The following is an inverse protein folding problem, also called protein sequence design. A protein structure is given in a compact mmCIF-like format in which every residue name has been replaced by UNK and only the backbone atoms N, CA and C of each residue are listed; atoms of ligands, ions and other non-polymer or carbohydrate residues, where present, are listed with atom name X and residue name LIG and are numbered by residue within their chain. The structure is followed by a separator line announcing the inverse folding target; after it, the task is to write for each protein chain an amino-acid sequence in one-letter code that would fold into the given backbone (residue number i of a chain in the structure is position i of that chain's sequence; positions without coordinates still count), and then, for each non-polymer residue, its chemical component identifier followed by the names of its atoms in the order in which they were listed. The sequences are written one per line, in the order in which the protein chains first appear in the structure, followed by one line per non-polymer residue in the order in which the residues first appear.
data_IF_435078084685
#
_entry.id   IF_435078084685
#
_cell.length_a   1.000
_cell.length_b   1.000
_cell.length_c   1.000
_cell.angle_alpha   90.00
_cell.angle_beta   90.00
_cell.angle_gamma   90.00
#
_symmetry.space_group_name_H-M   'P 1'
#
loop_
_entity.id
_entity.type
_entity.pdbx_description
1 polymer ?
#
# COMPACT_ATOMS: atom_id res chain seq x y z
N UNK A 1 -2.83 16.76 35.78
CA UNK A 1 -3.68 16.36 35.93
C UNK A 1 -3.57 14.50 35.14
N UNK A 2 -2.69 14.47 35.86
CA UNK A 2 -2.69 12.31 35.34
C UNK A 2 -3.64 11.37 34.56
N UNK A 3 -3.32 11.57 33.41
CA UNK A 3 -5.01 10.76 32.51
C UNK A 3 -5.00 9.50 33.26
N UNK A 4 -5.90 9.06 33.86
CA UNK A 4 -6.54 7.81 34.12
C UNK A 4 -6.29 6.77 33.30
N UNK A 5 -6.56 5.36 33.40
CA UNK A 5 -5.90 4.41 32.80
C UNK A 5 -7.58 4.27 31.75
N UNK A 6 -9.14 4.45 32.43
CA UNK A 6 -9.95 4.30 31.53
C UNK A 6 -9.79 5.83 30.53
N UNK A 7 -9.15 6.68 30.73
CA UNK A 7 -8.92 7.89 29.91
C UNK A 7 -8.04 7.61 28.83
N UNK A 8 -6.93 6.92 29.22
CA UNK A 8 -6.13 6.22 28.14
C UNK A 8 -6.77 5.46 26.93
N UNK A 9 -7.48 3.87 27.37
CA UNK A 9 -8.02 3.01 26.80
C UNK A 9 -9.48 3.90 25.97
N UNK A 10 -9.99 4.86 26.74
CA UNK A 10 -11.24 5.75 25.41
C UNK A 10 -10.35 6.66 24.54
N UNK A 11 -9.34 6.70 24.67
CA UNK A 11 -9.24 7.77 23.42
C UNK A 11 -8.58 6.66 22.31
N UNK A 12 -7.73 5.91 22.83
CA UNK A 12 -7.62 4.44 21.62
C UNK A 12 -8.92 3.94 21.26
N UNK A 13 -9.56 3.86 21.84
CA UNK A 13 -10.78 3.19 21.45
C UNK A 13 -11.89 4.24 20.71
N UNK A 14 -11.81 5.54 20.62
CA UNK A 14 -12.61 6.50 19.92
C UNK A 14 -12.19 6.60 18.56
N UNK A 15 -10.81 6.36 18.36
CA UNK A 15 -9.49 6.55 17.05
C UNK A 15 -10.90 5.40 15.80
N UNK A 16 -11.80 4.44 16.68
CA UNK A 16 -12.69 3.22 15.84
C UNK A 16 -14.09 3.80 15.42
N UNK A 17 -14.43 4.64 16.62
CA UNK A 17 -15.60 5.11 16.83
C UNK A 17 -16.38 5.99 15.49
N UNK A 18 -15.90 7.03 15.51
CA UNK A 18 -16.14 8.01 14.31
C UNK A 18 -16.83 7.84 13.10
N UNK A 19 -17.80 8.29 11.85
CA UNK A 19 -17.45 7.91 10.75
C UNK A 19 -16.56 9.28 10.15
N UNK A 20 -16.20 8.84 9.29
CA UNK A 20 -15.38 9.89 8.90
C UNK A 20 -16.02 9.77 7.60
N UNK A 21 -17.05 11.15 7.70
CA UNK A 21 -18.08 11.45 6.72
C UNK A 21 -17.60 11.37 4.86
N UNK A 22 -17.43 10.50 5.16
CA UNK A 22 -17.31 9.82 3.07
C UNK A 22 -18.03 9.27 2.77
N UNK A 23 -19.26 9.46 2.29
CA UNK A 23 -20.36 8.87 1.18
C UNK A 23 -19.22 8.39 0.41
N UNK A 24 -19.95 7.08 0.45
CA UNK A 24 -19.24 6.23 -0.78
C UNK A 24 -19.97 6.85 -1.95
N UNK A 25 -19.17 7.60 -2.76
CA UNK A 25 -19.58 8.08 -4.26
C UNK A 25 -20.23 6.83 -4.84
N UNK A 26 -21.74 7.31 -4.98
CA UNK A 26 -22.57 5.74 -5.62
C UNK A 26 -22.07 5.39 -6.91
N UNK A 27 -21.19 4.49 -7.48
CA UNK A 27 -20.68 4.46 -8.19
C UNK A 27 -21.88 2.98 -8.90
N UNK A 28 -23.29 4.45 -9.11
CA UNK A 28 -24.41 3.87 -10.28
C UNK A 28 -23.46 3.95 -11.50
N UNK A 29 -23.91 3.04 -12.89
CA UNK A 29 -23.02 3.36 -14.25
C UNK A 29 -24.46 4.38 -14.85
N UNK A 30 -24.38 5.54 -14.73
CA UNK A 30 -25.21 6.59 -15.07
C UNK A 30 -25.38 6.23 -16.84
N UNK A 31 -26.39 5.42 -16.99
CA UNK A 31 -26.86 5.28 -18.18
C UNK A 31 -27.43 5.90 -18.95
N UNK A 32 -26.77 6.94 -19.90
CA UNK A 32 -27.39 8.45 -20.60
C UNK A 32 -26.24 9.26 -21.61
N UNK A 33 -25.15 8.91 -21.51
CA UNK A 33 -24.15 9.80 -22.54
C UNK A 33 -24.08 9.18 -23.70
N UNK A 34 -25.47 9.61 -24.54
CA UNK A 34 -25.35 9.46 -26.36
C UNK A 34 -24.12 9.58 -26.54
N UNK A 35 -23.34 9.31 -27.58
CA UNK A 35 -21.54 9.39 -28.02
C UNK A 35 -22.64 10.17 -29.79
N UNK A 36 -22.05 11.41 -29.04
CA UNK A 36 -22.31 12.53 -30.50
C UNK A 36 -21.21 11.81 -31.57
N UNK A 37 -21.17 10.78 -32.34
CA UNK A 37 -20.29 10.48 -33.36
C UNK A 37 -21.19 11.07 -34.85
N UNK A 38 -20.99 12.20 -35.81
CA UNK A 38 -21.48 11.57 -36.98
C UNK A 38 -20.74 10.54 -37.77
N UNK A 39 -20.46 9.73 -38.30
CA UNK A 39 -19.79 8.76 -39.00
C UNK A 39 -20.64 9.44 -40.76
N UNK A 40 -19.55 9.45 -41.45
CA UNK A 40 -19.91 9.06 -42.77
C UNK A 40 -19.86 7.31 -42.95
N UNK A 41 -20.70 7.23 -43.89
CA UNK A 41 -21.40 5.58 -44.27
C UNK A 41 -19.94 4.68 -44.31
N UNK A 42 -20.09 3.71 -43.87
CA UNK A 42 -19.00 2.83 -43.69
C UNK A 42 -19.17 1.92 -44.82
N UNK A 43 -17.91 1.67 -45.77
CA UNK A 43 -17.77 0.43 -46.44
C UNK A 43 -17.60 -0.91 -45.93
N UNK A 44 -18.38 -1.64 -46.42
CA UNK A 44 -18.98 -3.10 -45.79
C UNK A 44 -17.94 -4.08 -45.64
N UNK A 45 -16.90 -4.00 -47.07
CA UNK A 45 -15.30 -4.73 -47.20
C UNK A 45 -14.57 -4.77 -46.17
N UNK A 46 -13.55 -3.74 -45.49
CA UNK A 46 -12.71 -3.36 -44.67
C UNK A 46 -13.51 -2.85 -43.17
N UNK A 47 -14.83 -1.90 -43.36
CA UNK A 47 -15.06 -1.88 -41.82
C UNK A 47 -15.29 -2.89 -41.12
N UNK A 48 -16.10 -4.29 -41.75
CA UNK A 48 -16.81 -4.86 -40.43
C UNK A 48 -15.68 -5.67 -39.57
N UNK A 49 -14.27 -6.47 -39.95
CA UNK A 49 -13.52 -6.79 -39.29
C UNK A 49 -12.62 -5.50 -38.41
N UNK A 50 -12.98 -4.46 -38.65
CA UNK A 50 -12.09 -3.12 -37.96
C UNK A 50 -13.34 -3.29 -36.99
N UNK A 51 -14.30 -3.35 -37.13
CA UNK A 51 -15.04 -3.16 -36.15
C UNK A 51 -15.19 -3.85 -35.54
N UNK A 52 -15.46 -4.76 -35.54
CA UNK A 52 -15.46 -5.95 -34.76
C UNK A 52 -14.83 -6.37 -34.02
N UNK A 53 -13.10 -5.57 -34.08
CA UNK A 53 -11.78 -5.65 -33.76
C UNK A 53 -12.09 -4.46 -32.36
N UNK A 54 -12.51 -3.62 -32.65
CA UNK A 54 -13.00 -2.58 -31.97
C UNK A 54 -13.95 -2.67 -30.72
N UNK A 55 -14.92 -3.29 -31.83
CA UNK A 55 -16.09 -3.87 -30.48
C UNK A 55 -15.51 -5.16 -29.22
N UNK A 56 -14.87 -5.86 -30.18
CA UNK A 56 -14.17 -6.79 -28.96
C UNK A 56 -13.00 -6.06 -27.86
N UNK A 57 -12.36 -5.15 -28.79
CA UNK A 57 -11.34 -4.38 -27.72
C UNK A 57 -12.36 -3.35 -26.64
N UNK A 58 -13.69 -2.96 -27.10
CA UNK A 58 -14.12 -2.53 -26.22
C UNK A 58 -15.29 -3.25 -24.99
N UNK A 59 -15.31 -4.38 -25.64
CA UNK A 59 -15.59 -5.76 -24.52
C UNK A 59 -14.60 -5.74 -23.41
N UNK A 60 -13.40 -6.19 -23.68
CA UNK A 60 -12.07 -6.58 -23.25
C UNK A 60 -12.00 -5.67 -22.39
N UNK A 61 -12.11 -4.40 -22.67
CA UNK A 61 -11.72 -2.56 -21.52
C UNK A 61 -12.88 -2.86 -20.17
N UNK A 62 -14.25 -2.68 -20.97
CA UNK A 62 -15.25 -2.71 -20.02
C UNK A 62 -15.21 -4.08 -18.90
N UNK A 63 -14.89 -5.22 -19.55
CA UNK A 63 -14.84 -6.04 -18.34
C UNK A 63 -13.66 -6.04 -17.46
N UNK A 64 -12.20 -5.31 -17.84
CA UNK A 64 -11.30 -4.83 -17.11
C UNK A 64 -11.66 -3.99 -16.20
N UNK A 65 -12.39 -3.15 -16.53
CA UNK A 65 -12.84 -2.27 -15.22
C UNK A 65 -13.90 -2.97 -14.33
N UNK A 66 -14.70 -3.30 -14.81
CA UNK A 66 -15.62 -4.05 -14.03
C UNK A 66 -15.03 -5.15 -12.70
N UNK A 67 -13.99 -5.55 -13.45
CA UNK A 67 -13.20 -6.59 -12.67
C UNK A 67 -12.13 -5.48 -11.90
N UNK A 68 -11.65 -4.48 -11.93
CA UNK A 68 -10.98 -3.42 -11.00
C UNK A 68 -11.94 -2.43 -10.00
N UNK A 69 -13.23 -2.42 -10.43
CA UNK A 69 -14.05 -1.98 -9.23
C UNK A 69 -14.42 -2.78 -8.23
N UNK A 70 -14.35 -4.45 -8.86
CA UNK A 70 -15.05 -5.56 -7.91
C UNK A 70 -13.98 -5.58 -6.96
N UNK A 71 -12.49 -5.62 -7.18
CA UNK A 71 -11.65 -5.56 -6.63
C UNK A 71 -11.07 -3.98 -5.43
N UNK A 72 -11.78 -3.04 -6.04
CA UNK A 72 -11.67 -1.75 -5.34
C UNK A 72 -12.99 -1.75 -4.01
N UNK A 73 -13.86 -2.17 -4.74
CA UNK A 73 -14.94 -2.38 -3.63
C UNK A 73 -14.90 -3.41 -2.66
N UNK A 74 -14.24 -4.37 -2.94
CA UNK A 74 -13.57 -5.89 -2.00
C UNK A 74 -13.13 -5.47 -1.05
N UNK A 75 -11.30 -4.58 -1.41
CA UNK A 75 -10.54 -3.65 -0.25
C UNK A 75 -11.06 -3.06 0.91
N UNK A 76 -12.21 -2.12 0.28
CA UNK A 76 -12.85 -1.35 1.10
C UNK A 76 -14.10 -1.49 1.78
N UNK A 77 -14.63 -2.73 1.80
CA UNK A 77 -15.71 -3.54 2.58
C UNK A 77 -14.93 -4.05 3.47
N UNK A 78 -13.64 -5.09 2.89
CA UNK A 78 -12.75 -5.62 4.40
C UNK A 78 -11.98 -4.26 5.13
N UNK A 79 -11.55 -3.11 4.49
CA UNK A 79 -11.34 -1.82 5.12
C UNK A 79 -12.76 -1.79 6.61
N UNK A 80 -13.70 -1.13 5.99
CA UNK A 80 -15.10 -0.84 7.22
C UNK A 80 -15.38 -2.44 7.64
N UNK A 81 -14.81 -3.87 7.74
CA UNK A 81 -14.71 -4.91 8.50
C UNK A 81 -13.34 -4.63 9.61
N UNK A 82 -12.45 -4.40 9.22
CA UNK A 82 -11.37 -4.58 9.65
C UNK A 82 -11.30 -3.16 10.69
N UNK A 83 -11.71 -2.13 10.83
CA UNK A 83 -12.06 -0.75 11.59
C UNK A 83 -13.55 -1.38 12.85
N UNK A 84 -14.52 -2.16 12.74
CA UNK A 84 -15.47 -2.52 13.27
C UNK A 84 -15.13 -3.10 14.36
N UNK A 85 -14.42 -4.73 13.77
CA UNK A 85 -13.54 -5.26 14.83
C UNK A 85 -12.52 -4.88 15.67
N UNK A 86 -11.60 -3.71 15.07
CA UNK A 86 -11.03 -2.71 15.78
C UNK A 86 -11.98 -2.01 16.78
N UNK A 87 -13.17 -1.85 16.46
CA UNK A 87 -14.26 -0.75 17.76
C UNK A 87 -14.29 -1.90 18.32
N UNK A 88 -15.13 -2.96 18.39
CA UNK A 88 -15.50 -4.07 19.10
C UNK A 88 -14.31 -4.60 19.72
N UNK A 89 -13.12 -4.91 19.69
CA UNK A 89 -12.19 -5.65 20.31
C UNK A 89 -11.75 -4.38 21.38
N UNK A 90 -11.40 -2.97 20.80
CA UNK A 90 -10.97 -1.78 21.69
C UNK A 90 -12.17 -1.29 23.07
N UNK A 91 -13.21 -1.56 22.76
CA UNK A 91 -14.60 -1.05 23.60
C UNK A 91 -14.53 -1.91 24.52
N UNK A 92 -14.16 -3.61 24.42
CA UNK A 92 -14.64 -4.68 25.22
C UNK A 92 -13.20 -4.08 26.20
N UNK A 93 -12.33 -4.43 26.19
CA UNK A 93 -11.33 -3.63 26.87
C UNK A 93 -11.49 -2.50 27.69
N UNK A 94 -12.26 -1.27 27.22
CA UNK A 94 -12.45 -0.30 28.02
C UNK A 94 -13.75 -0.74 28.66
N UNK A 95 -14.76 -1.88 28.74
CA UNK A 95 -15.39 -2.20 29.49
C UNK A 95 -15.27 -2.76 30.68
N UNK A 96 -14.02 -3.83 30.67
CA UNK A 96 -13.44 -4.50 31.01
C UNK A 96 -12.57 -3.65 32.82
N UNK A 97 -12.08 -2.41 32.02
CA UNK A 97 -11.44 -1.64 32.46
C UNK A 97 -12.60 -0.60 33.61
N UNK A 98 -13.58 -0.36 33.63
CA UNK A 98 -14.75 -0.37 33.78
C UNK A 98 -15.30 -0.31 34.91
N UNK A 99 -15.57 -1.95 34.94
CA UNK A 99 -16.14 -3.31 35.90
C UNK A 99 -14.88 -3.27 36.72
N UNK A 100 -13.76 -3.04 36.41
CA UNK A 100 -12.62 -3.20 37.45
C UNK A 100 -12.49 -2.11 38.28
N UNK A 101 -12.98 -1.31 38.19
CA UNK A 101 -13.34 0.06 38.70
C UNK A 101 -14.17 0.04 40.07
N UNK A 102 -15.11 -0.45 40.16
CA UNK A 102 -16.00 -0.22 40.96
C UNK A 102 -15.62 -0.55 42.53
N UNK A 103 -14.82 -1.57 42.51
CA UNK A 103 -14.00 -1.42 44.35
C UNK A 103 -12.76 -0.72 44.47
N UNK A 104 -11.93 -0.23 44.87
CA UNK A 104 -10.72 -0.44 45.60
C UNK A 104 -9.96 -1.47 46.16
N UNK A 105 -9.08 -2.01 45.52
CA UNK A 105 -8.40 -3.41 46.33
C UNK A 105 -7.97 -3.05 47.80
N UNK A 106 -8.43 -3.65 48.80
CA UNK A 106 -8.11 -3.32 49.87
C UNK A 106 -6.94 -3.80 51.04
N UNK A 107 -6.73 -5.04 50.11
CA UNK A 107 -5.26 -5.72 50.65
C UNK A 107 -3.93 -5.53 49.71
N UNK A 108 -2.78 -6.03 49.93
CA UNK A 108 -1.57 -5.84 49.24
C UNK A 108 -1.63 -7.04 47.80
N UNK A 109 -2.19 -8.32 48.25
CA UNK A 109 -2.58 -9.03 47.22
C UNK A 109 -3.96 -8.47 45.99
N UNK A 110 -4.67 -8.01 46.78
CA UNK A 110 -5.72 -7.19 45.59
C UNK A 110 -5.31 -6.11 44.83
N UNK A 111 -4.30 -5.35 45.47
CA UNK A 111 -3.76 -4.62 44.72
C UNK A 111 -2.72 -4.91 43.49
N UNK A 112 -1.70 -5.66 43.77
CA UNK A 112 -1.27 -6.36 43.30
C UNK A 112 -1.80 -7.03 41.76
N UNK A 113 -2.99 -7.73 42.20
CA UNK A 113 -3.30 -8.38 40.85
C UNK A 113 -4.19 -7.18 39.83
N UNK A 114 -4.76 -5.94 40.58
CA UNK A 114 -5.34 -4.63 40.07
C UNK A 114 -4.38 -4.14 39.03
N UNK A 115 -3.22 -4.11 39.45
CA UNK A 115 -2.09 -3.72 38.76
C UNK A 115 -1.82 -4.76 37.29
N UNK A 116 -1.66 -6.33 37.77
CA UNK A 116 -1.58 -6.82 36.47
C UNK A 116 -2.65 -6.72 36.31
N UNK A 117 -4.06 -6.79 36.38
CA UNK A 117 -4.74 -6.45 35.42
C UNK A 117 -5.35 -5.55 34.29
N UNK A 118 -4.71 -4.12 35.05
CA UNK A 118 -4.45 -3.06 34.23
C UNK A 118 -3.51 -3.02 33.22
N UNK A 119 -2.30 -3.91 33.61
CA UNK A 119 -0.71 -3.66 32.56
C UNK A 119 -1.41 -5.07 31.44
N UNK A 120 -2.04 -5.75 31.83
CA UNK A 120 -2.96 -7.04 30.60
C UNK A 120 -3.65 -5.72 29.67
N UNK A 121 -4.70 -4.80 30.41
CA UNK A 121 -5.35 -4.12 29.77
C UNK A 121 -4.69 -3.19 28.60
N UNK A 122 -4.13 -2.46 29.03
CA UNK A 122 -2.87 -1.53 28.62
C UNK A 122 -2.58 -2.47 27.60
N UNK A 123 -1.90 -3.36 27.41
CA UNK A 123 -1.07 -4.48 26.65
C UNK A 123 -2.37 -4.85 25.38
N UNK A 124 -3.24 -5.10 25.75
CA UNK A 124 -4.02 -5.88 24.78
C UNK A 124 -4.61 -4.90 24.31
N UNK A 125 -4.97 -3.70 24.88
CA UNK A 125 -5.62 -2.63 23.74
C UNK A 125 -4.26 -1.40 22.74
N UNK A 126 -3.37 -1.71 23.19
CA UNK A 126 -2.11 -1.68 22.20
C UNK A 126 -1.83 -2.45 21.26
N UNK A 127 -2.19 -3.52 21.38
CA UNK A 127 -2.00 -4.61 20.54
C UNK A 127 -2.97 -4.69 19.32
N UNK A 128 -4.31 -4.23 19.73
CA UNK A 128 -5.50 -4.12 19.34
C UNK A 128 -5.39 -2.90 18.25
N UNK A 129 -4.84 -1.49 18.50
CA UNK A 129 -4.63 -0.55 17.77
C UNK A 129 -3.15 -0.90 16.65
N UNK A 130 -2.52 -1.82 17.26
CA UNK A 130 -1.23 -1.35 15.95
C UNK A 130 -1.67 -2.40 15.24
N UNK A 131 -2.58 -3.95 15.47
CA UNK A 131 -3.57 -5.08 14.43
C UNK A 131 -4.04 -3.77 13.67
N UNK A 132 -5.10 -3.70 13.81
CA UNK A 132 -5.77 -2.02 13.16
C UNK A 132 -4.94 -1.28 12.27
N UNK A 133 -3.78 -0.82 12.82
CA UNK A 133 -3.31 0.16 12.09
C UNK A 133 -1.87 -0.48 10.81
N UNK A 134 -2.00 -1.63 11.43
CA UNK A 134 -1.00 -2.60 9.59
C UNK A 134 -2.24 -3.24 8.82
N UNK A 135 -3.14 -3.22 9.45
CA UNK A 135 -4.21 -3.58 8.24
C UNK A 135 -4.81 -2.21 7.14
N UNK A 136 -5.46 -1.27 8.08
CA UNK A 136 -5.63 -0.24 7.08
C UNK A 136 -4.59 0.03 6.42
N UNK A 137 -3.00 0.34 6.68
CA UNK A 137 -1.96 0.28 5.78
C UNK A 137 -2.00 -0.36 4.39
N UNK A 138 -1.89 -1.91 4.71
CA UNK A 138 -2.36 -2.83 3.98
C UNK A 138 -3.37 -2.80 3.03
N UNK A 139 -4.55 -2.15 3.52
CA UNK A 139 -5.81 -1.57 2.36
C UNK A 139 -5.36 -0.07 1.71
N UNK A 140 -4.69 0.72 2.18
CA UNK A 140 -4.41 1.56 1.25
C UNK A 140 -3.07 1.19 0.59
N UNK A 141 -2.30 0.35 0.91
CA UNK A 141 -0.81 0.11 0.08
C UNK A 141 -1.77 -0.91 -1.06
N UNK A 142 -3.06 -1.85 -0.97
CA UNK A 142 -3.37 -2.26 -1.90
C UNK A 142 -4.23 -1.54 -2.84
N UNK A 143 -4.87 -0.25 -2.33
CA UNK A 143 -5.71 0.86 -3.67
C UNK A 143 -4.48 1.29 -4.20
N UNK A 144 -3.32 2.07 -3.73
CA UNK A 144 -2.33 2.39 -4.23
C UNK A 144 -1.64 1.72 -5.63
N UNK A 145 -1.75 0.27 -5.35
CA UNK A 145 -1.42 -0.70 -6.15
C UNK A 145 -2.55 -1.29 -7.53
N UNK A 146 -4.01 -0.66 -7.22
CA UNK A 146 -4.77 -0.71 -8.20
C UNK A 146 -4.36 0.08 -8.94
N UNK A 147 -4.21 1.21 -7.95
CA UNK A 147 -4.40 2.97 -8.61
C UNK A 147 -2.88 3.10 -9.69
N UNK A 148 -1.71 2.87 -9.51
CA UNK A 148 -0.61 2.23 -10.24
C UNK A 148 -1.12 1.64 -11.78
N UNK A 149 -1.48 0.18 -11.28
CA UNK A 149 -2.10 -0.74 -12.71
C UNK A 149 -2.86 0.11 -13.57
N UNK A 150 -3.78 0.56 -12.80
CA UNK A 150 -5.19 1.35 -13.89
C UNK A 150 -3.88 2.89 -14.66
N UNK A 151 -3.43 3.10 -14.09
CA UNK A 151 -2.87 4.61 -14.84
C UNK A 151 -1.39 3.62 -15.62
N UNK A 152 -1.02 2.58 -15.28
CA UNK A 152 0.21 1.91 -16.28
C UNK A 152 -0.68 1.19 -17.24
N UNK A 153 -1.89 0.47 -17.25
CA UNK A 153 -2.48 -0.43 -18.06
C UNK A 153 -3.26 0.31 -19.37
N UNK A 154 -3.79 1.42 -18.76
CA UNK A 154 -4.94 2.11 -19.81
C UNK A 154 -4.28 2.74 -20.66
N UNK A 155 -2.32 3.50 -20.61
CA UNK A 155 -1.67 4.06 -21.23
C UNK A 155 -1.50 3.16 -22.73
N UNK A 156 -1.87 2.30 -23.26
CA UNK A 156 -1.68 1.65 -24.71
C UNK A 156 -1.85 2.41 -25.49
N UNK A 157 -2.08 3.60 -25.82
CA UNK A 157 -1.81 4.57 -27.08
C UNK A 157 0.03 4.23 -27.55
N UNK A 158 0.84 4.47 -26.57
CA UNK A 158 2.02 4.14 -26.31
C UNK A 158 2.38 3.43 -25.74
N UNK A 159 3.17 1.83 -26.10
CA UNK A 159 3.99 0.90 -25.27
C UNK A 159 4.79 1.79 -24.96
N UNK A 160 4.67 1.80 -23.69
CA UNK A 160 5.54 1.88 -22.82
C UNK A 160 5.91 0.71 -22.43
N UNK A 161 6.94 0.22 -23.00
CA UNK A 161 7.32 -1.33 -23.06
C UNK A 161 7.17 -2.21 -21.48
N UNK A 162 6.29 -2.96 -21.17
CA UNK A 162 5.74 -3.71 -19.66
C UNK A 162 7.24 -3.69 -19.68
N UNK A 163 7.86 -2.84 -18.12
CA UNK A 163 9.09 -3.14 -17.41
C UNK A 163 9.36 -5.13 -18.09
N UNK A 164 10.33 -4.77 -19.06
CA UNK A 164 10.64 -6.18 -19.53
C UNK A 164 12.40 -6.76 -18.89
N UNK A 165 12.56 -7.90 -19.18
CA UNK A 165 13.58 -8.51 -18.76
C UNK A 165 13.67 -8.11 -16.92
N UNK A 166 15.07 -8.27 -16.50
CA UNK A 166 15.10 -8.14 -15.05
C UNK A 166 14.62 -6.58 -14.25
N UNK A 167 14.75 -5.96 -14.73
CA UNK A 167 14.15 -5.25 -14.11
C UNK A 167 12.82 -4.87 -13.70
N UNK A 168 11.98 -5.57 -14.71
CA UNK A 168 10.48 -5.82 -14.56
C UNK A 168 10.03 -6.63 -13.81
N UNK A 169 11.49 -7.63 -13.64
CA UNK A 169 11.10 -9.01 -12.30
C UNK A 169 11.32 -7.89 -11.17
N UNK A 170 12.53 -7.50 -10.89
CA UNK A 170 12.38 -7.28 -9.95
C UNK A 170 11.18 -5.89 -9.07
N UNK A 171 10.63 -4.74 -10.21
CA UNK A 171 9.90 -3.61 -10.17
C UNK A 171 8.86 -4.44 -9.69
N UNK A 172 8.32 -5.87 -10.10
CA UNK A 172 7.03 -6.67 -10.11
C UNK A 172 7.19 -7.00 -8.27
N UNK A 173 8.42 -7.50 -8.19
CA UNK A 173 8.45 -8.13 -7.17
C UNK A 173 8.35 -7.15 -5.44
N UNK A 174 9.13 -6.16 -5.70
CA UNK A 174 9.11 -4.94 -4.73
C UNK A 174 7.12 -4.73 -4.74
N UNK A 175 6.50 -4.54 -5.63
CA UNK A 175 5.38 -3.70 -5.89
C UNK A 175 4.31 -5.16 -5.17
N UNK A 176 4.84 -6.33 -5.49
CA UNK A 176 3.95 -7.42 -4.58
C UNK A 176 4.55 -7.31 -2.71
N UNK A 177 5.23 -6.58 -2.11
CA UNK A 177 5.57 -6.37 -0.94
C UNK A 177 4.97 -5.06 -0.66
N UNK A 178 4.26 -4.06 -1.19
CA UNK A 178 3.56 -2.99 -0.67
C UNK A 178 2.50 -3.50 0.62
N UNK A 179 2.91 -2.76 1.68
CA UNK A 179 2.59 -2.71 3.28
C UNK A 179 3.10 -3.48 3.83
N UNK A 180 4.17 -4.55 3.52
CA UNK A 180 5.45 -5.10 4.46
C UNK A 180 5.64 -4.14 5.12
N UNK A 181 6.25 -4.26 6.67
CA UNK A 181 6.36 -3.42 7.98
C UNK A 181 8.26 -3.13 7.40
N UNK A 182 8.53 -1.84 7.84
CA UNK A 182 10.05 -1.76 7.88
C UNK A 182 10.71 -2.46 8.90
N UNK A 183 11.63 -3.04 9.01
CA UNK A 183 12.48 -3.60 10.14
C UNK A 183 14.19 -3.46 9.55
N UNK A 184 14.85 -2.47 10.51
CA UNK A 184 16.18 -2.49 9.94
C UNK A 184 16.84 -3.58 10.04
N UNK A 185 17.61 -3.51 8.75
CA UNK A 185 19.00 -4.80 9.27
C UNK A 185 18.02 -5.65 7.99
N UNK A 186 16.51 -5.98 7.70
CA UNK A 186 15.83 -6.91 7.12
C UNK A 186 15.78 -7.19 5.89
N UNK A 187 15.86 -8.25 5.23
CA UNK A 187 16.40 -8.56 3.51
C UNK A 187 14.45 -8.77 3.16
N UNK A 188 13.67 -9.38 4.16
CA UNK A 188 12.26 -10.12 2.69
C UNK A 188 12.57 -11.55 4.02
N UNK A 189 11.14 -12.22 3.32
CA UNK A 189 10.15 -11.62 2.69
C UNK A 189 9.26 -10.93 2.63
N UNK A 190 9.35 -11.08 4.06
CA UNK A 190 7.77 -10.19 4.48
C UNK A 190 8.16 -9.19 5.58
N UNK A 191 9.61 -8.57 5.48
CA UNK A 191 9.71 -7.40 6.48
C UNK A 191 11.19 -6.71 5.95
N UNK A 192 11.21 -5.74 5.37
CA UNK A 192 12.64 -5.32 4.87
C UNK A 192 13.07 -3.66 5.51
N UNK A 193 14.27 -3.23 5.05
CA UNK A 193 14.77 -2.01 4.93
C UNK A 193 14.29 -2.09 3.80
N UNK A 194 15.42 -0.54 3.34
CA UNK A 194 15.60 0.21 2.28
C UNK A 194 16.48 -0.33 1.14
N UNK A 195 17.65 -0.70 1.06
CA UNK A 195 18.48 -1.54 0.88
C UNK A 195 18.05 -2.88 0.52
N UNK A 196 17.60 -3.70 1.36
CA UNK A 196 17.03 -4.60 1.40
C UNK A 196 15.47 -5.12 0.56
N UNK A 197 15.00 -4.37 0.51
CA UNK A 197 13.84 -4.47 -0.57
C UNK A 197 14.46 -4.43 -1.66
N UNK A 198 15.21 -3.62 -2.28
CA UNK A 198 15.89 -3.39 -3.43
C UNK A 198 16.37 -4.82 -3.55
N UNK A 199 17.97 -5.65 -2.64
CA UNK A 199 18.47 -6.43 -2.98
C UNK A 199 17.38 -7.56 -3.15
N UNK A 200 16.49 -7.54 -2.65
CA UNK A 200 15.32 -9.11 -2.32
C UNK A 200 14.96 -8.52 -4.17
N UNK A 201 14.10 -7.74 -4.19
CA UNK A 201 13.55 -7.43 -5.63
C UNK A 201 14.47 -8.14 -6.88
N UNK A 202 15.65 -7.50 -6.95
CA UNK A 202 16.58 -8.14 -7.76
C UNK A 202 17.08 -9.36 -7.75
N UNK A 203 17.31 -10.25 -6.37
CA UNK A 203 17.41 -11.00 -6.20
C UNK A 203 15.97 -12.27 -6.79
N UNK A 204 14.94 -11.82 -7.46
CA UNK A 204 13.77 -12.55 -7.78
C UNK A 204 14.21 -12.26 -9.17
N UNK A 205 15.05 -11.21 -10.00
CA UNK A 205 15.38 -11.35 -11.89
C UNK A 205 16.45 -12.21 -11.51
N UNK A 206 17.29 -12.60 -10.55
CA UNK A 206 18.67 -13.11 -10.79
C UNK A 206 20.06 -12.42 -10.99
N UNK A 207 19.66 -11.05 -10.32
CA UNK A 207 20.67 -9.74 -10.31
C UNK A 207 21.34 -9.54 -8.76
N UNK A 208 22.35 -9.72 -8.70
CA UNK A 208 23.23 -9.54 -7.46
C UNK A 208 23.34 -7.88 -7.45
N UNK A 209 22.87 -7.46 -6.03
CA UNK A 209 23.07 -6.09 -5.61
C UNK A 209 23.41 -5.91 -4.09
N UNK A 210 24.60 -5.06 -3.77
CA UNK A 210 24.68 -5.27 -2.75
C UNK A 210 24.04 -5.39 -1.22
N UNK A 211 24.33 -5.08 0.02
CA UNK A 211 23.79 -5.11 0.75
C UNK A 211 23.34 -3.93 1.65
N UNK A 212 24.03 -3.07 1.32
CA UNK A 212 23.81 -1.56 2.17
C UNK A 212 23.64 -0.36 0.77
N UNK A 213 23.03 0.86 1.26
CA UNK A 213 22.79 1.58 0.27
C UNK A 213 24.34 2.14 0.34
N UNK A 214 25.28 2.23 0.94
CA UNK A 214 26.97 3.04 0.42
C UNK A 214 27.56 1.90 -0.16
N UNK A 215 27.04 0.61 -0.40
CA UNK A 215 27.82 -0.25 -1.73
C UNK A 215 26.69 -0.32 -2.94
N UNK A 216 25.21 0.17 -2.49
CA UNK A 216 24.39 -0.01 -3.99
C UNK A 216 24.69 1.04 -4.71
N UNK A 217 24.93 2.33 -3.88
CA UNK A 217 25.18 3.26 -4.53
C UNK A 217 26.51 3.46 -5.97
N UNK A 218 27.42 2.64 -5.72
CA UNK A 218 28.00 1.80 -6.78
C UNK A 218 27.27 1.21 -7.69
N UNK A 219 26.73 0.08 -7.58
CA UNK A 219 26.41 -0.87 -7.95
C UNK A 219 25.51 -0.09 -9.61
N UNK A 220 26.44 -0.64 -10.88
CA UNK A 220 26.11 -1.07 -12.38
C UNK A 220 26.41 0.62 -12.71
N UNK A 221 25.45 1.22 -13.53
CA UNK A 221 26.27 2.60 -14.26
C UNK A 221 25.80 3.77 -13.39
N UNK A 222 26.19 4.65 -13.86
CA UNK A 222 25.36 6.62 -13.28
C UNK A 222 24.48 6.15 -14.23
N UNK A 223 23.01 7.04 -13.86
CA UNK A 223 22.00 7.25 -14.95
C UNK A 223 21.79 8.52 -14.53
N UNK A 224 21.19 9.57 -15.65
CA UNK A 224 21.01 10.87 -15.15
C UNK A 224 18.97 10.95 -15.50
N UNK A 225 18.97 11.81 -14.29
CA UNK A 225 17.37 12.13 -13.98
C UNK A 225 16.66 12.07 -15.22
N UNK A 226 16.78 12.45 -16.38
CA UNK A 226 16.18 12.60 -17.22
C UNK A 226 15.95 11.31 -18.32
N UNK A 227 16.86 10.32 -18.28
CA UNK A 227 17.11 8.73 -18.91
C UNK A 227 16.70 7.86 -17.52
N UNK A 228 16.01 8.14 -16.44
CA UNK A 228 15.59 7.55 -15.29
C UNK A 228 14.35 6.58 -15.87
N UNK A 229 14.91 4.60 -15.81
CA UNK A 229 13.67 3.90 -16.29
C UNK A 229 13.23 3.21 -15.29
N UNK A 230 12.47 2.20 -15.08
CA UNK A 230 11.75 1.14 -13.85
C UNK A 230 13.17 0.30 -13.68
N UNK A 231 13.33 0.18 -12.73
CA UNK A 231 14.46 -0.71 -11.93
C UNK A 231 15.78 0.18 -11.68
N UNK A 232 15.80 1.13 -12.23
CA UNK A 232 16.76 2.28 -11.73
C UNK A 232 16.72 1.88 -10.12
N UNK A 233 18.07 2.40 -9.38
CA UNK A 233 17.99 2.40 -7.45
C UNK A 233 18.53 4.01 -8.27
N UNK A 234 17.31 4.76 -6.51
CA UNK A 234 17.35 5.94 -6.69
C UNK A 234 17.46 6.17 -5.35
N UNK A 235 18.58 7.10 -4.90
CA UNK A 235 19.15 7.22 -3.85
C UNK A 235 18.91 8.83 -3.30
N UNK A 236 18.10 9.29 -2.85
CA UNK A 236 17.72 10.74 -2.31
C UNK A 236 18.57 11.23 -1.35
N UNK A 237 19.79 10.57 -0.90
CA UNK A 237 20.50 11.02 0.28
C UNK A 237 21.48 9.44 0.20
N UNK A 238 22.88 9.47 0.75
CA UNK A 238 23.60 8.28 0.80
C UNK A 238 22.71 7.11 1.51
N UNK A 239 21.92 7.69 2.87
CA UNK A 239 21.43 6.83 3.52
C UNK A 239 20.36 5.79 3.18
N UNK A 240 19.69 6.26 2.33
CA UNK A 240 18.14 5.73 1.52
C UNK A 240 18.28 5.50 0.23
N UNK A 241 18.09 4.14 -0.47
CA UNK A 241 17.78 4.14 -1.60
C UNK A 241 16.27 3.40 -1.40
N UNK A 242 15.44 3.37 -3.31
CA UNK A 242 14.26 3.53 -3.26
C UNK A 242 14.51 2.56 -4.91
N UNK A 243 13.64 1.72 -5.36
CA UNK A 243 13.53 1.44 -7.07
C UNK A 243 12.53 1.93 -7.89
N UNK A 244 12.98 2.54 -8.71
CA UNK A 244 11.86 3.49 -9.81
C UNK A 244 11.15 2.05 -10.57
N UNK A 245 9.76 2.53 -10.64
CA UNK A 245 9.43 1.67 -11.20
C UNK A 245 7.93 2.52 -12.13
N UNK A 246 8.66 3.51 -12.63
CA UNK A 246 8.14 4.89 -13.60
C UNK A 246 9.67 6.32 -13.46
N UNK A 247 9.12 6.86 -14.63
CA UNK A 247 10.00 8.41 -14.64
C UNK A 247 9.56 9.07 -13.43
N UNK A 248 8.66 8.87 -12.52
CA UNK A 248 8.43 9.77 -11.71
C UNK A 248 8.06 8.87 -9.94
N UNK A 249 7.13 7.74 -9.94
CA UNK A 249 7.01 6.55 -9.27
C UNK A 249 8.22 6.15 -8.74
N UNK A 250 8.19 5.48 -7.55
CA UNK A 250 9.46 4.72 -6.86
C UNK A 250 8.62 3.68 -5.46
N UNK A 251 9.36 2.70 -5.50
CA UNK A 251 8.92 1.26 -4.57
C UNK A 251 10.06 2.11 -3.19
N UNK A 252 9.87 2.24 -2.10
CA UNK A 252 10.74 2.29 -0.87
C UNK A 252 10.56 1.47 0.23
N UNK A 253 11.08 0.83 1.41
CA UNK A 253 10.90 0.75 2.27
C UNK A 253 11.30 2.23 3.51
N UNK A 254 10.91 2.96 3.70
CA UNK A 254 11.40 4.28 3.82
C UNK A 254 12.07 4.43 5.43
N UNK A 255 11.57 3.72 6.45
CA UNK A 255 11.87 4.26 8.00
C UNK A 255 11.24 3.23 8.98
N UNK A 256 11.93 3.12 10.20
CA UNK A 256 10.89 2.72 11.38
C UNK A 256 9.82 3.16 11.85
N UNK A 257 8.60 2.40 11.87
CA UNK A 257 7.26 2.74 12.03
C UNK A 257 6.88 2.68 10.57
N UNK A 258 7.22 2.96 9.54
CA UNK A 258 6.25 2.71 8.22
C UNK A 258 6.41 1.23 7.71
N UNK A 259 5.77 1.05 6.41
CA UNK A 259 5.28 0.11 5.39
C UNK A 259 5.83 -0.16 4.27
N UNK A 260 6.79 -0.78 3.30
CA UNK A 260 6.57 -0.99 2.24
C UNK A 260 5.42 0.29 1.06
N UNK A 261 5.92 1.04 0.35
CA UNK A 261 4.75 2.10 0.22
C UNK A 261 5.15 2.69 -1.76
N UNK A 262 4.60 3.08 -2.50
CA UNK A 262 5.06 4.17 -3.61
C UNK A 262 4.86 5.23 -2.88
N UNK A 263 5.88 5.66 -3.78
CA UNK A 263 6.00 7.51 -3.15
C UNK A 263 6.44 7.89 -4.98
N UNK A 264 6.79 9.42 -4.91
CA UNK A 264 7.32 9.89 -5.51
C UNK A 264 9.15 10.48 -5.50
N UNK A 265 9.41 10.44 -6.50
CA UNK A 265 10.90 10.50 -7.02
C UNK A 265 10.75 12.07 -6.40
N UNK A 266 11.66 12.25 -5.24
CA UNK A 266 12.32 13.42 -4.60
C UNK A 266 12.94 14.43 -6.05
N UNK A 267 13.26 15.72 -6.06
CA UNK A 267 13.82 16.76 -6.98
C UNK A 267 15.47 16.40 -7.17
N UNK A 268 16.20 16.38 -6.12
CA UNK A 268 17.76 15.86 -5.81
C UNK A 268 18.12 14.64 -5.44
N UNK A 269 17.91 13.78 -6.20
CA UNK A 269 18.56 12.02 -6.55
C UNK A 269 19.87 11.52 -7.57
N UNK A 270 20.51 10.72 -6.75
CA UNK A 270 21.50 10.20 -7.62
C UNK A 270 20.70 8.59 -8.16
N UNK A 271 21.22 8.35 -9.28
CA UNK A 271 20.30 7.21 -10.09
C UNK A 271 21.35 6.63 -10.06
N UNK A 272 21.54 4.64 -10.09
CA UNK A 272 22.31 4.13 -10.35
C UNK A 272 21.23 2.63 -11.50
N UNK A 273 21.80 1.71 -12.48
CA UNK A 273 21.27 1.00 -12.87
C UNK A 273 21.85 -0.17 -12.85
N UNK A 274 21.65 -1.23 -12.15
CA UNK A 274 22.24 -2.47 -12.54
C UNK A 274 22.58 -3.30 -13.56
N UNK A 275 23.47 -4.17 -14.08
CA UNK A 275 23.64 -4.90 -15.21
C UNK A 275 23.41 -6.34 -15.02
#
# INVERSE_FOLDING_TARGET
MIPTEVDALLRAHQMFVGTGDHRMPDVHPQPGAEPLWRATPPNPATDQPRYRFRAARGREVLAAATRTDAVVAAVIADAHRDREQARELTGNVVNQARADGVAPPVTPLAQREAIRRRVGRLRAQRAHVLWAHRRARRRLAALRLLRYRMLHHHGSRQRLSPISGRAGIAGRAALSRLGRPYVWGVTGPDRFDCSGLVQWAYAQAGVHVDRTTYQQINDGIVVSRSQIRPGDLVFPHPGHVQLAIGNNPVVEAPHAGASVRISSLGSHVQIRRPL
#
